data_IF_914043588158
#
_entry.id   IF_914043588158
#
_cell.length_a   1.000
_cell.length_b   1.000
_cell.length_c   1.000
_cell.angle_alpha   90.00
_cell.angle_beta   90.00
_cell.angle_gamma   90.00
#
_symmetry.space_group_name_H-M   'P 1'
#
loop_
_entity.id
_entity.type
_entity.pdbx_description
1 polymer ?
#
# COMPACT_ATOMS: atom_id res chain seq x y z
N UNK A 1 11.18 1.94 9.54
CA UNK A 1 11.89 0.82 9.12
C UNK A 1 10.97 0.35 8.24
N UNK A 2 11.45 0.51 6.87
CA UNK A 2 10.30 -0.26 5.60
C UNK A 2 10.69 -1.83 5.65
N UNK A 3 9.22 -2.64 5.24
CA UNK A 3 9.34 -4.17 5.28
C UNK A 3 10.73 -4.95 4.45
N UNK A 4 11.36 -5.85 4.96
CA UNK A 4 12.72 -5.98 4.54
C UNK A 4 12.32 -6.53 2.97
N UNK A 5 13.64 -5.87 1.76
CA UNK A 5 13.24 -6.49 0.47
C UNK A 5 12.80 -7.44 0.00
N UNK A 6 12.62 -8.79 0.74
CA UNK A 6 12.44 -9.63 0.16
C UNK A 6 11.16 -10.53 0.57
N UNK A 7 10.22 -9.45 1.39
CA UNK A 7 8.74 -9.51 1.38
C UNK A 7 8.36 -9.72 0.14
N UNK A 8 7.63 -11.11 -0.22
CA UNK A 8 6.92 -10.60 -1.79
C UNK A 8 5.85 -9.74 -1.19
N UNK A 9 4.96 -9.34 -0.33
CA UNK A 9 3.96 -8.83 0.08
C UNK A 9 4.36 -6.70 0.16
N UNK A 10 6.15 -6.86 -0.03
CA UNK A 10 6.46 -5.80 -0.18
C UNK A 10 6.63 -5.06 -1.45
N UNK A 11 6.68 -5.80 -2.28
CA UNK A 11 6.64 -5.52 -3.48
C UNK A 11 6.00 -4.05 -3.82
N UNK A 12 4.73 -3.48 -3.59
CA UNK A 12 3.82 -2.24 -3.96
C UNK A 12 4.88 -1.05 -3.34
N UNK A 13 5.24 -1.24 -2.27
CA UNK A 13 6.33 0.00 -1.46
C UNK A 13 7.79 -0.14 -1.98
N UNK A 14 8.68 -1.22 -1.94
CA UNK A 14 9.43 -1.22 -2.26
C UNK A 14 9.33 -0.54 -4.25
N UNK A 15 8.53 -0.97 -4.86
CA UNK A 15 8.20 -0.12 -5.85
C UNK A 15 8.36 1.41 -6.45
N UNK A 16 7.49 2.58 -5.33
CA UNK A 16 7.72 3.36 -4.63
C UNK A 16 9.05 4.14 -4.44
N UNK A 17 9.58 3.42 -3.61
CA UNK A 17 10.91 3.74 -2.69
C UNK A 17 12.06 3.61 -3.73
N UNK A 18 12.17 2.76 -4.54
CA UNK A 18 13.27 2.61 -5.17
C UNK A 18 13.23 3.74 -6.82
N UNK A 19 11.85 3.26 -6.73
CA UNK A 19 11.37 4.25 -8.18
C UNK A 19 11.79 6.21 -7.87
N UNK A 20 12.01 6.50 -6.50
CA UNK A 20 12.14 7.59 -6.21
C UNK A 20 13.57 7.96 -5.65
N UNK A 21 14.46 6.82 -5.48
CA UNK A 21 15.63 6.74 -5.06
C UNK A 21 17.01 6.30 -6.02
N UNK A 22 16.05 4.98 -7.20
CA UNK A 22 17.15 4.46 -7.73
C UNK A 22 16.88 4.86 -9.29
N UNK A 23 15.26 5.31 -9.76
CA UNK A 23 14.74 5.27 -10.69
C UNK A 23 14.56 4.28 -11.68
N UNK A 24 14.10 3.45 -10.85
CA UNK A 24 14.19 1.92 -11.54
C UNK A 24 13.93 1.07 -10.74
N UNK A 25 12.10 -0.02 -10.97
CA UNK A 25 12.24 -1.22 -10.56
C UNK A 25 11.70 -2.37 -11.38
N UNK A 26 11.97 -3.41 -10.84
CA UNK A 26 11.64 -4.30 -11.74
C UNK A 26 10.67 -5.06 -10.84
N UNK A 27 9.23 -5.52 -11.50
CA UNK A 27 7.80 -6.10 -10.63
C UNK A 27 8.34 -7.71 -10.89
N UNK A 28 8.47 -8.46 -9.64
CA UNK A 28 8.67 -10.36 -10.08
C UNK A 28 6.99 -10.78 -9.83
N UNK A 29 6.15 -9.68 -10.28
CA UNK A 29 4.53 -10.12 -10.06
C UNK A 29 3.68 -10.04 -11.73
N UNK A 30 2.96 -10.22 -11.90
CA UNK A 30 2.03 -10.34 -12.68
C UNK A 30 1.50 -8.80 -13.05
N UNK A 31 1.19 -8.20 -14.09
CA UNK A 31 0.84 -6.85 -14.49
C UNK A 31 -0.77 -6.77 -13.81
N UNK A 32 -1.19 -7.80 -13.95
CA UNK A 32 -2.91 -8.26 -12.98
C UNK A 32 -2.79 -8.89 -11.53
N UNK A 33 -1.87 -8.71 -11.07
CA UNK A 33 -1.57 -9.29 -9.49
C UNK A 33 -1.93 -8.00 -8.56
N UNK A 34 -3.11 -8.50 -7.84
CA UNK A 34 -3.55 -7.82 -6.72
C UNK A 34 -3.09 -7.82 -5.42
N UNK A 35 -2.71 -6.87 -4.74
CA UNK A 35 -2.61 -7.21 -3.61
C UNK A 35 -4.02 -6.39 -2.20
N UNK A 36 -4.01 -7.32 -1.27
CA UNK A 36 -5.24 -6.10 -0.50
C UNK A 36 -4.18 -5.02 -0.03
N UNK A 37 -4.59 -3.83 0.02
CA UNK A 37 -3.78 -2.57 0.92
C UNK A 37 -4.32 -1.52 1.25
N UNK A 38 -3.79 -1.03 2.39
CA UNK A 38 -4.24 0.03 2.78
C UNK A 38 -3.12 1.07 3.26
N UNK A 39 -3.56 1.67 3.36
CA UNK A 39 -2.53 3.15 3.54
C UNK A 39 -1.89 3.27 5.12
N UNK A 40 -0.60 3.66 5.41
CA UNK A 40 -0.47 3.65 6.99
C UNK A 40 -1.24 5.24 7.47
N UNK A 41 -1.24 5.67 7.32
CA UNK A 41 -2.50 7.10 7.61
C UNK A 41 -3.67 6.51 7.95
N UNK A 42 -3.88 5.59 7.28
CA UNK A 42 -5.38 5.14 7.39
C UNK A 42 -5.83 4.13 8.22
N UNK A 43 -4.75 3.45 8.48
CA UNK A 43 -4.22 2.36 9.87
C UNK A 43 -4.41 3.48 11.13
N UNK A 44 -3.24 4.08 10.95
CA UNK A 44 -3.29 4.85 12.45
C UNK A 44 -4.55 5.96 12.82
N UNK A 45 -5.21 6.36 12.08
CA UNK A 45 -6.46 6.29 12.16
C UNK A 45 -7.61 5.79 12.50
N UNK A 46 -7.39 4.51 11.93
CA UNK A 46 -8.63 3.65 12.51
C UNK A 46 -8.32 2.90 13.81
N UNK A 47 -7.15 3.17 13.99
CA UNK A 47 -6.63 2.70 15.58
C UNK A 47 -7.15 4.03 16.47
N UNK A 48 -7.09 5.26 16.14
CA UNK A 48 -7.26 6.09 16.85
C UNK A 48 -9.23 6.35 17.11
N UNK A 49 -10.04 6.21 16.09
CA UNK A 49 -11.28 5.83 15.91
C UNK A 49 -11.35 4.70 16.67
N UNK A 50 -10.80 3.40 16.95
CA UNK A 50 -10.95 2.61 17.58
C UNK A 50 -11.06 2.76 18.83
N UNK A 51 -10.31 3.27 19.59
CA UNK A 51 -10.07 3.94 20.98
C UNK A 51 -10.69 4.64 21.28
N UNK A 52 -10.96 5.50 20.60
CA UNK A 52 -12.48 6.16 20.87
C UNK A 52 -14.03 6.12 20.74
N UNK A 53 -13.99 5.11 19.97
CA UNK A 53 -15.28 3.89 20.19
C UNK A 53 -15.90 3.21 21.84
N UNK A 54 -17.00 3.32 22.21
CA UNK A 54 -17.28 2.83 23.22
C UNK A 54 -17.59 1.45 23.34
N UNK A 55 -16.76 0.65 24.28
CA UNK A 55 -16.94 -1.06 23.78
C UNK A 55 -18.46 -1.36 23.75
N UNK A 56 -19.65 -1.25 24.45
CA UNK A 56 -20.65 -1.20 24.10
C UNK A 56 -21.27 -1.22 22.77
N UNK A 57 -20.21 -0.51 21.67
CA UNK A 57 -20.72 0.06 20.39
C UNK A 57 -20.26 -1.38 19.45
N UNK A 58 -18.76 -2.04 20.31
CA UNK A 58 -18.07 -2.57 19.24
C UNK A 58 -18.55 -4.45 19.08
N UNK A 59 -19.42 -4.61 18.45
CA UNK A 59 -19.58 -6.48 17.72
C UNK A 59 -18.78 -7.55 18.12
N UNK A 60 -17.34 -6.95 17.62
CA UNK A 60 -16.48 -8.13 17.51
C UNK A 60 -15.28 -7.15 18.26
N UNK A 61 -14.40 -8.43 18.97
CA UNK A 61 -12.68 -8.32 19.28
C UNK A 61 -11.80 -8.12 18.40
N UNK A 62 -12.25 -8.35 17.04
CA UNK A 62 -11.07 -8.00 15.96
C UNK A 62 -11.96 -7.64 14.62
N UNK A 63 -11.09 -6.91 13.68
CA UNK A 63 -11.70 -6.11 12.87
C UNK A 63 -11.06 -6.30 11.69
N UNK A 64 -11.85 -6.58 10.10
CA UNK A 64 -10.45 -6.27 9.53
C UNK A 64 -11.06 -4.92 8.58
N UNK A 65 -9.42 -4.34 8.25
CA UNK A 65 -9.46 -3.13 7.35
C UNK A 65 -9.20 -3.27 5.57
N UNK A 66 -9.94 -2.76 5.09
CA UNK A 66 -9.38 -2.73 3.74
C UNK A 66 -9.71 -1.46 2.86
N UNK A 67 -8.64 -0.56 2.15
CA UNK A 67 -8.79 0.20 1.51
C UNK A 67 -9.15 0.44 -0.10
N UNK A 68 -7.98 -0.99 -0.68
CA UNK A 68 -7.65 -0.74 -1.96
C UNK A 68 -7.12 -2.01 -2.73
N UNK A 69 -7.60 -2.22 -3.99
CA UNK A 69 -6.34 -3.37 -4.52
C UNK A 69 -6.37 -3.33 -5.67
N UNK A 70 -5.73 -2.42 -6.15
CA UNK A 70 -4.69 -1.77 -7.45
C UNK A 70 -4.08 -3.46 -7.81
N UNK A 71 -4.23 -3.28 -9.10
CA UNK A 71 -3.41 -4.55 -9.98
C UNK A 71 -2.02 -4.02 -9.98
N UNK A 72 -1.10 -4.47 -10.15
CA UNK A 72 0.39 -3.68 -10.24
C UNK A 72 1.08 -3.04 -11.07
N UNK A 73 -0.20 -3.06 -12.53
CA UNK A 73 -0.39 -2.32 -13.56
C UNK A 73 -0.56 -0.97 -13.29
N UNK A 74 -1.52 -0.68 -12.52
CA UNK A 74 -2.35 0.08 -11.90
C UNK A 74 -1.37 1.33 -11.30
N UNK A 75 -0.27 0.44 -10.18
CA UNK A 75 0.69 0.94 -9.73
C UNK A 75 1.66 1.69 -10.11
N UNK A 76 2.11 0.72 -11.63
CA UNK A 76 3.39 1.54 -12.60
C UNK A 76 2.46 2.79 -13.05
N UNK A 77 1.25 2.47 -13.44
CA UNK A 77 0.65 4.06 -13.90
C UNK A 77 0.68 5.04 -12.79
N UNK A 78 -0.07 4.46 -11.35
CA UNK A 78 0.23 5.61 -10.15
C UNK A 78 1.24 6.39 -10.27
N UNK A 79 3.05 5.82 -10.37
CA UNK A 79 4.37 5.76 -10.26
C UNK A 79 4.56 6.84 -11.61
N UNK A 80 4.37 6.40 -12.53
CA UNK A 80 4.99 6.94 -13.66
C UNK A 80 4.45 8.48 -14.52
N UNK A 81 2.98 8.15 -13.87
CA UNK A 81 2.33 10.04 -13.68
C UNK A 81 3.56 10.69 -12.90
N UNK A 82 3.97 10.55 -12.10
CA UNK A 82 4.40 11.31 -10.89
C UNK A 82 5.98 11.19 -11.07
N UNK A 83 6.64 10.16 -11.61
CA UNK A 83 8.29 10.09 -11.97
C UNK A 83 8.29 9.65 -13.71
N UNK A 84 8.20 11.04 -14.50
CA UNK A 84 8.16 10.67 -15.59
C UNK A 84 8.96 9.52 -16.62
N UNK A 85 10.43 9.90 -16.18
CA UNK A 85 11.86 9.42 -16.38
C UNK A 85 12.05 7.96 -15.40
N UNK A 86 10.83 7.13 -14.93
CA UNK A 86 11.52 5.94 -14.28
C UNK A 86 10.95 4.60 -15.16
N UNK A 87 11.97 3.58 -14.92
CA UNK A 87 12.04 2.72 -15.63
C UNK A 87 11.28 1.33 -14.80
N UNK A 88 10.14 1.04 -15.31
CA UNK A 88 9.33 0.15 -14.63
C UNK A 88 9.06 -0.79 -15.81
N UNK A 89 9.57 -2.03 -15.17
CA UNK A 89 9.53 -3.49 -16.21
C UNK A 89 9.10 -4.73 -15.40
N UNK A 90 8.68 -5.70 -15.82
CA UNK A 90 7.81 -6.89 -15.08
C UNK A 90 8.98 -7.68 -15.93
N UNK A 91 9.21 -8.35 -14.79
CA UNK A 91 10.21 -10.11 -14.90
C UNK A 91 9.43 -11.06 -14.10
N UNK A 92 8.63 -11.48 -14.30
CA UNK A 92 7.64 -12.10 -13.27
C UNK A 92 8.28 -13.39 -13.05
N UNK A 93 8.70 -13.45 -11.54
CA UNK A 93 8.70 -15.15 -10.84
C UNK A 93 7.04 -15.48 -10.57
N UNK A 94 7.78 -17.12 -11.08
CA UNK A 94 6.18 -17.49 -11.03
C UNK A 94 5.60 -18.04 -9.53
N UNK A 95 6.78 -18.17 -8.73
CA UNK A 95 6.60 -18.35 -7.72
C UNK A 95 6.42 -17.18 -6.60
N UNK A 96 6.84 -16.75 -6.94
CA UNK A 96 6.57 -15.05 -6.68
C UNK A 96 4.64 -14.37 -6.77
N UNK A 97 5.18 -14.58 -7.72
CA UNK A 97 3.35 -14.35 -8.29
C UNK A 97 2.53 -15.25 -7.92
N UNK A 98 2.63 -16.65 -8.02
CA UNK A 98 1.16 -17.56 -7.80
C UNK A 98 1.27 -17.12 -6.13
N UNK A 99 1.92 -16.86 -5.45
CA UNK A 99 1.89 -16.69 -4.04
C UNK A 99 1.36 -15.02 -3.82
N UNK A 100 1.47 -14.30 -4.33
CA UNK A 100 0.62 -12.88 -4.15
C UNK A 100 -1.13 -13.28 -4.85
N UNK A 101 -0.92 -13.71 -6.25
CA UNK A 101 -2.03 -14.14 -6.67
C UNK A 101 -2.79 -15.01 -5.97
N UNK A 102 -2.44 -16.08 -4.53
CA UNK A 102 -3.25 -16.61 -3.87
C UNK A 102 -4.14 -16.03 -2.70
N UNK A 103 -3.55 -14.77 -2.42
CA UNK A 103 -3.90 -13.74 -1.61
C UNK A 103 -5.51 -13.37 -1.66
N UNK A 104 -5.90 -13.21 -0.24
CA UNK A 104 -7.69 -12.71 -0.83
C UNK A 104 -7.25 -11.18 -1.30
N UNK A 105 -8.37 -11.11 -2.43
CA UNK A 105 -8.23 -9.33 -3.38
C UNK A 105 -9.08 -8.76 -2.27
N UNK A 106 -10.01 -8.91 -1.43
CA UNK A 106 -10.71 -8.53 -0.58
C UNK A 106 -11.09 -8.94 0.93
N UNK A 107 -11.07 -8.41 1.44
CA UNK A 107 -11.29 -8.46 3.34
C UNK A 107 -12.86 -8.30 3.30
N UNK A 108 -13.77 -8.47 4.53
CA UNK A 108 -14.75 -8.35 4.34
C UNK A 108 -14.67 -7.34 5.99
N UNK A 109 -14.75 -5.72 5.86
CA UNK A 109 -14.63 -4.57 6.61
C UNK A 109 -16.28 -4.21 6.91
N UNK A 110 -17.11 -4.70 6.64
CA UNK A 110 -18.54 -4.29 7.01
C UNK A 110 -18.89 -4.23 8.72
N UNK A 111 -18.30 -5.01 9.66
CA UNK A 111 -18.65 -4.78 10.70
C UNK A 111 -17.35 -3.18 11.30
N UNK A 112 -16.54 -2.88 11.05
CA UNK A 112 -15.76 -1.85 11.37
C UNK A 112 -16.89 -0.68 10.65
N UNK A 113 -17.35 -0.93 9.46
CA UNK A 113 -18.15 -0.09 9.16
C UNK A 113 -19.50 0.41 10.39
N UNK A 114 -19.78 -0.40 10.68
CA UNK A 114 -21.15 -0.02 11.18
C UNK A 114 -20.63 -0.23 12.52
N UNK A 115 -19.82 -0.24 13.32
CA UNK A 115 -19.66 0.00 14.41
C UNK A 115 -18.96 1.29 14.75
N UNK A 116 -18.02 1.66 14.20
CA UNK A 116 -17.40 3.34 13.81
C UNK A 116 -17.65 4.03 12.87
N UNK A 117 -18.11 3.65 11.29
CA UNK A 117 -18.58 4.29 10.46
C UNK A 117 -17.21 4.25 9.67
N UNK A 118 -16.21 3.41 9.82
CA UNK A 118 -14.87 3.11 8.68
C UNK A 118 -14.84 3.58 7.52
N UNK A 119 -14.19 3.91 7.23
CA UNK A 119 -14.19 4.36 5.64
C UNK A 119 -12.68 4.90 4.90
N UNK A 120 -11.91 4.35 4.15
CA UNK A 120 -10.35 4.63 3.94
C UNK A 120 -10.79 6.07 3.36
N UNK A 121 -9.82 6.40 3.38
CA UNK A 121 -9.34 8.22 3.16
C UNK A 121 -8.61 7.94 1.98
N UNK A 122 -7.57 7.25 1.81
CA UNK A 122 -6.28 6.84 0.62
C UNK A 122 -6.77 6.25 -0.23
N UNK A 123 -6.56 6.34 -1.62
CA UNK A 123 -6.70 5.43 -2.73
C UNK A 123 -5.26 5.72 -3.52
N UNK A 124 -5.93 4.79 -4.20
CA UNK A 124 -3.91 4.35 -5.03
C UNK A 124 -3.34 5.60 -5.15
N UNK A 125 -4.39 7.01 -5.88
CA UNK A 125 -3.54 8.43 -6.86
C UNK A 125 -3.10 9.28 -5.07
N UNK A 126 -4.23 9.30 -4.19
CA UNK A 126 -3.64 10.00 -2.80
C UNK A 126 -2.49 9.38 -2.31
N UNK A 127 -2.53 7.95 -1.91
CA UNK A 127 -1.26 7.20 -1.52
C UNK A 127 -0.19 7.57 -2.35
N UNK A 128 -0.02 7.71 -3.62
CA UNK A 128 1.07 7.69 -4.58
C UNK A 128 1.78 9.30 -4.06
N UNK A 129 1.13 10.57 -4.87
CA UNK A 129 1.25 11.53 -4.14
C UNK A 129 1.80 11.72 -2.45
N UNK A 130 1.40 11.38 -1.89
CA UNK A 130 1.77 11.28 -0.05
C UNK A 130 2.98 10.94 0.09
N UNK A 131 3.17 9.54 -0.85
CA UNK A 131 4.29 8.62 -0.18
C UNK A 131 5.38 9.00 -1.05
N UNK A 132 5.50 9.60 -2.03
CA UNK A 132 6.26 10.06 -3.31
C UNK A 132 7.10 11.49 -2.43
N UNK A 133 6.25 12.19 -2.23
CA UNK A 133 6.40 13.86 -1.39
C UNK A 133 7.33 13.25 0.17
N UNK A 134 6.41 12.52 0.66
CA UNK A 134 7.66 11.90 2.20
C UNK A 134 9.10 11.43 1.73
N UNK A 135 9.23 10.45 0.80
CA UNK A 135 10.06 9.75 0.40
C UNK A 135 11.41 10.89 -0.28
N UNK A 136 10.48 11.82 -0.89
CA UNK A 136 11.82 12.89 -1.43
C UNK A 136 11.89 14.14 -0.51
N UNK A 137 11.14 14.66 0.22
CA UNK A 137 11.73 15.16 1.85
C UNK A 137 12.44 14.58 2.49
N UNK A 138 12.50 13.25 3.07
CA UNK A 138 13.57 12.27 3.72
C UNK A 138 14.65 12.38 3.19
N UNK A 139 14.68 12.57 1.73
CA UNK A 139 15.82 12.28 0.85
C UNK A 139 16.72 13.42 1.08
N UNK A 140 15.51 14.32 1.14
CA UNK A 140 16.81 16.05 1.27
C UNK A 140 17.44 16.06 2.62
N UNK A 141 16.52 15.78 3.52
CA UNK A 141 16.77 15.82 4.90
C UNK A 141 18.06 15.27 5.02
N UNK A 142 18.62 13.69 4.16
CA UNK A 142 19.75 13.23 5.04
C UNK A 142 20.94 13.61 3.93
N UNK A 143 20.60 14.91 2.92
CA UNK A 143 21.96 14.99 2.42
C UNK A 143 22.63 16.61 2.69
N UNK A 144 21.65 17.12 4.24
CA UNK A 144 22.02 18.43 4.83
C UNK A 144 22.51 17.99 6.33
N UNK A 145 22.79 16.75 6.23
CA UNK A 145 23.60 16.41 7.33
C UNK A 145 25.29 15.32 7.10
#
# INVERSE_FOLDING_TARGET
EFAPAHAASAYVSQAFVRSVREGHYTFAVRPMSRPSLIYVNDVLRAIVDLLEVGAHRLSRCVYNLQAMSPTAEEVVAAISKRIPDVSLVFKTDPKVANLIDSWPVAFDDQSARADWNWQPQYDLEHLADDFIEHLRSTASNARQL
#
